data_IF_521167172534
#
_entry.id   IF_521167172534
#
_cell.length_a   1.000
_cell.length_b   1.000
_cell.length_c   1.000
_cell.angle_alpha   90.00
_cell.angle_beta   90.00
_cell.angle_gamma   90.00
#
_symmetry.space_group_name_H-M   'P 1'
#
loop_
_entity.id
_entity.type
_entity.pdbx_description
1 polymer ?
#
# COMPACT_ATOMS: atom_id res chain seq x y z
N UNK A 1 14.50 5.21 -24.06
CA UNK A 1 14.27 5.29 -22.37
C UNK A 1 13.38 4.01 -22.19
N UNK A 2 14.01 2.91 -21.08
CA UNK A 2 13.46 1.76 -20.56
C UNK A 2 12.26 1.92 -20.24
N UNK A 3 11.10 1.20 -19.80
CA UNK A 3 10.38 2.01 -18.74
C UNK A 3 9.28 0.57 -18.54
N UNK A 4 8.96 0.21 -17.39
CA UNK A 4 8.46 -1.11 -16.90
C UNK A 4 7.87 -0.56 -15.10
N UNK A 5 6.21 -1.05 -15.94
CA UNK A 5 5.84 -1.30 -14.40
C UNK A 5 5.83 -2.51 -13.48
N UNK A 6 6.31 -3.23 -12.69
CA UNK A 6 6.92 -4.30 -11.99
C UNK A 6 6.21 -4.12 -10.81
N UNK A 7 5.64 -5.51 -10.78
CA UNK A 7 4.39 -5.90 -9.78
C UNK A 7 5.83 -6.49 -8.34
N UNK A 8 4.73 -6.93 -7.56
CA UNK A 8 5.30 -7.80 -6.41
C UNK A 8 5.62 -9.28 -6.49
N UNK A 9 5.76 -9.54 -8.09
CA UNK A 9 6.09 -11.10 -8.39
C UNK A 9 7.40 -11.25 -7.85
N UNK A 10 7.69 -13.27 -7.62
CA UNK A 10 8.91 -13.39 -7.25
C UNK A 10 9.99 -13.57 -8.14
N UNK A 11 9.52 -12.97 -9.63
CA UNK A 11 10.69 -13.10 -10.21
C UNK A 11 10.54 -12.21 -11.60
N UNK A 12 11.69 -11.11 -11.71
CA UNK A 12 11.49 -10.23 -12.96
C UNK A 12 11.41 -10.66 -13.82
N UNK A 13 10.33 -9.89 -15.05
CA UNK A 13 10.51 -10.14 -16.58
C UNK A 13 11.91 -9.65 -17.05
N UNK A 14 11.82 -10.80 -18.14
CA UNK A 14 13.19 -10.80 -19.13
C UNK A 14 13.38 -9.79 -19.82
N UNK A 15 12.14 -8.87 -20.13
CA UNK A 15 12.88 -6.98 -20.76
C UNK A 15 13.41 -6.64 -19.57
N UNK A 16 13.09 -6.57 -18.30
CA UNK A 16 13.86 -5.65 -17.22
C UNK A 16 15.29 -6.18 -16.64
N UNK A 17 14.92 -7.46 -16.87
CA UNK A 17 16.77 -8.55 -16.63
C UNK A 17 17.50 -7.45 -17.58
N UNK A 18 17.18 -7.61 -19.08
CA UNK A 18 18.07 -7.45 -19.74
C UNK A 18 18.75 -5.85 -20.07
N UNK A 19 17.39 -5.03 -19.64
CA UNK A 19 17.53 -3.79 -19.97
C UNK A 19 18.19 -2.99 -18.11
N UNK A 20 18.36 -3.52 -17.15
CA UNK A 20 19.03 -3.52 -15.81
C UNK A 20 20.32 -4.38 -15.70
N UNK A 21 20.27 -5.44 -16.35
CA UNK A 21 21.68 -5.91 -16.00
C UNK A 21 21.84 -6.56 -15.00
N UNK A 22 23.22 -6.38 -13.79
CA UNK A 22 23.89 -6.46 -12.95
C UNK A 22 23.08 -5.85 -12.11
N UNK A 23 22.00 -4.91 -11.98
CA UNK A 23 20.67 -4.22 -11.63
C UNK A 23 19.82 -4.45 -11.15
N UNK A 24 19.02 -5.49 -12.25
CA UNK A 24 18.44 -6.11 -12.05
C UNK A 24 17.54 -6.61 -10.51
N UNK A 25 19.15 -6.81 -9.78
CA UNK A 25 18.51 -7.51 -8.41
C UNK A 25 17.78 -6.07 -7.27
N UNK A 26 18.41 -4.81 -7.70
CA UNK A 26 18.02 -3.47 -6.96
C UNK A 26 16.52 -3.11 -7.72
N UNK A 27 16.11 -3.83 -8.98
CA UNK A 27 14.90 -3.70 -9.22
C UNK A 27 13.79 -4.32 -8.26
N UNK A 28 14.41 -5.72 -8.13
CA UNK A 28 13.31 -6.66 -7.77
C UNK A 28 12.82 -6.49 -6.39
N UNK A 29 14.03 -5.76 -5.66
CA UNK A 29 14.18 -5.03 -3.98
C UNK A 29 13.03 -3.67 -3.92
N UNK A 30 12.94 -3.18 -5.48
CA UNK A 30 12.64 -1.95 -5.43
C UNK A 30 10.96 -2.00 -5.52
N UNK A 31 10.21 -4.07 -6.18
CA UNK A 31 9.28 -4.07 -6.24
C UNK A 31 8.02 -3.67 -5.02
N UNK A 32 6.89 -3.99 -5.69
CA UNK A 32 6.21 -2.84 -6.86
C UNK A 32 6.67 -1.63 -6.80
N UNK A 33 7.14 -1.48 -8.03
CA UNK A 33 7.77 -0.12 -9.00
C UNK A 33 7.88 -0.04 -10.35
N UNK A 34 7.37 1.34 -10.65
CA UNK A 34 7.90 1.71 -11.88
C UNK A 34 9.65 2.05 -11.91
N UNK A 35 10.22 0.93 -12.72
CA UNK A 35 11.70 0.92 -13.13
C UNK A 35 11.99 1.93 -14.59
N UNK A 36 12.89 2.77 -14.18
CA UNK A 36 13.27 3.63 -15.79
C UNK A 36 14.53 3.45 -15.83
N UNK A 37 15.30 3.14 -16.84
CA UNK A 37 16.71 2.82 -17.68
C UNK A 37 16.88 3.79 -18.61
N UNK A 38 18.27 4.30 -18.95
CA UNK A 38 18.47 4.28 -20.93
C UNK A 38 19.23 2.94 -21.14
N UNK A 39 19.63 3.34 -22.31
CA UNK A 39 20.64 2.55 -23.05
C UNK A 39 22.12 2.71 -22.88
N UNK A 40 22.68 3.95 -22.22
CA UNK A 40 23.48 4.23 -21.98
C UNK A 40 24.08 4.55 -20.33
N UNK A 41 23.44 4.21 -19.97
CA UNK A 41 23.24 4.03 -18.38
C UNK A 41 23.23 5.67 -17.68
N UNK A 42 22.82 6.73 -18.10
CA UNK A 42 22.93 8.29 -17.74
C UNK A 42 22.04 8.46 -16.72
N UNK A 43 20.48 7.00 -16.68
CA UNK A 43 19.30 7.65 -16.00
C UNK A 43 18.99 5.74 -15.41
N UNK A 44 18.95 6.08 -13.77
CA UNK A 44 18.34 4.60 -13.52
C UNK A 44 17.47 4.87 -11.94
N UNK A 45 15.97 4.55 -12.10
CA UNK A 45 15.47 4.48 -11.00
C UNK A 45 13.92 3.59 -11.33
N UNK A 46 13.82 3.96 -9.63
CA UNK A 46 12.58 3.04 -9.58
C UNK A 46 12.01 4.23 -8.45
N UNK A 47 10.35 4.30 -9.01
CA UNK A 47 9.90 4.82 -8.06
C UNK A 47 8.24 3.81 -7.79
N UNK A 48 7.81 4.04 -6.38
CA UNK A 48 7.11 3.68 -5.88
C UNK A 48 5.36 4.37 -6.60
N UNK A 49 4.30 3.54 -6.52
CA UNK A 49 3.45 4.12 -7.53
C UNK A 49 2.15 3.55 -6.42
N UNK A 50 1.82 5.15 -6.37
CA UNK A 50 0.22 5.13 -5.93
C UNK A 50 -0.64 3.89 -6.00
N UNK A 51 -1.34 4.33 -7.55
CA UNK A 51 -2.23 3.88 -8.33
C UNK A 51 -1.51 3.22 -9.29
N UNK A 52 -1.57 2.07 -9.06
CA UNK A 52 -0.58 1.35 -9.91
C UNK A 52 -0.85 1.21 -11.83
N UNK A 53 -0.35 1.07 -12.78
CA UNK A 53 -0.88 0.47 -13.30
C UNK A 53 -0.88 -1.08 -13.70
N UNK A 54 -1.65 -1.88 -15.25
CA UNK A 54 -1.11 -3.33 -15.19
C UNK A 54 0.43 -3.03 -15.63
N UNK A 55 1.05 -4.42 -15.92
CA UNK A 55 2.00 -4.59 -15.48
C UNK A 55 2.73 -4.70 -16.85
N UNK A 56 3.93 -3.81 -17.56
CA UNK A 56 4.23 -3.28 -18.73
C UNK A 56 5.95 -3.29 -18.46
N UNK A 57 6.55 -3.92 -19.71
CA UNK A 57 7.90 -2.90 -20.19
C UNK A 57 8.31 -2.98 -21.24
N UNK A 58 8.35 -1.52 -21.57
CA UNK A 58 8.74 -1.20 -23.23
C UNK A 58 9.92 -0.26 -23.18
N UNK A 59 10.55 -0.23 -24.51
CA UNK A 59 11.50 0.65 -24.84
C UNK A 59 10.49 2.07 -25.58
N UNK A 60 10.70 3.58 -25.13
CA UNK A 60 9.86 4.25 -26.09
C UNK A 60 11.25 5.70 -26.26
N UNK A 61 10.63 6.61 -27.02
CA UNK A 61 11.63 7.54 -26.89
C UNK A 61 11.79 8.44 -25.54
N UNK A 62 10.76 8.62 -25.01
CA UNK A 62 10.61 9.23 -23.64
C UNK A 62 10.59 8.00 -22.26
N UNK A 63 10.37 8.37 -21.19
CA UNK A 63 9.71 7.97 -20.27
C UNK A 63 8.08 7.89 -20.08
N UNK A 64 7.70 6.54 -19.93
CA UNK A 64 6.39 6.81 -19.98
C UNK A 64 5.74 6.70 -18.61
N UNK A 65 5.06 7.86 -18.36
CA UNK A 65 4.45 8.57 -16.51
C UNK A 65 2.77 8.96 -17.39
N UNK A 66 2.19 8.34 -16.84
CA UNK A 66 0.96 8.92 -16.13
C UNK A 66 0.53 9.70 -14.82
N UNK A 67 0.19 10.65 -15.05
CA UNK A 67 -0.14 11.33 -13.57
C UNK A 67 -1.34 10.71 -13.06
N UNK A 68 -1.87 10.09 -13.26
CA UNK A 68 -3.25 9.27 -12.34
C UNK A 68 -2.49 8.41 -11.65
N UNK A 69 -1.34 7.63 -12.03
CA UNK A 69 -0.24 6.96 -11.10
C UNK A 69 -0.13 7.07 -10.02
N UNK A 70 0.45 8.95 -9.95
CA UNK A 70 1.09 9.60 -8.76
C UNK A 70 -0.41 10.27 -8.11
N UNK A 71 -0.70 10.60 -8.41
CA UNK A 71 -2.21 11.80 -8.01
C UNK A 71 -3.20 11.17 -7.91
N UNK A 72 -4.46 11.40 -6.94
CA UNK A 72 -5.41 11.41 -6.51
C UNK A 72 -6.33 11.85 -7.94
N UNK A 73 -6.94 10.63 -8.34
CA UNK A 73 -8.54 11.53 -9.36
C UNK A 73 -9.39 10.75 -9.21
N UNK A 74 -10.53 11.92 -9.38
CA UNK A 74 -11.46 10.95 -9.26
C UNK A 74 -12.13 11.02 -7.53
N UNK A 75 -13.11 10.24 -7.60
CA UNK A 75 -13.91 9.49 -6.44
C UNK A 75 -13.03 8.45 -5.81
N UNK A 76 -12.89 8.24 -4.88
CA UNK A 76 -11.95 7.12 -4.32
C UNK A 76 -12.21 7.21 -2.94
N UNK A 77 -11.62 6.01 -2.01
CA UNK A 77 -11.81 5.47 -0.68
C UNK A 77 -10.58 5.35 -0.61
N UNK A 78 -10.17 5.78 0.99
CA UNK A 78 -8.87 5.20 1.34
C UNK A 78 -9.26 4.93 2.39
N UNK A 79 -8.88 3.37 2.99
CA UNK A 79 -9.01 2.79 4.03
C UNK A 79 -7.96 2.80 4.89
N UNK A 80 -7.27 2.95 6.18
CA UNK A 80 -6.69 3.07 7.02
C UNK A 80 -6.50 1.32 7.49
N UNK A 81 -6.26 0.37 7.44
CA UNK A 81 -6.35 -0.83 8.87
C UNK A 81 -5.16 -1.19 9.28
N UNK A 82 -5.60 -1.18 10.84
CA UNK A 82 -4.16 -1.18 11.54
C UNK A 82 -4.85 -2.56 12.46
N UNK A 83 -4.42 -3.36 13.29
CA UNK A 83 -4.67 -4.26 14.65
C UNK A 83 -5.76 -3.71 14.91
N UNK A 84 -5.36 -2.52 15.91
CA UNK A 84 -6.10 -1.45 16.78
C UNK A 84 -6.84 -0.39 16.29
N UNK A 85 -6.60 -0.26 14.95
CA UNK A 85 -7.18 0.88 14.43
C UNK A 85 -7.91 0.53 13.17
N UNK A 86 -9.12 1.58 12.52
CA UNK A 86 -9.52 1.90 11.28
C UNK A 86 -10.11 2.82 11.10
N UNK A 87 -9.69 3.69 10.24
CA UNK A 87 -10.51 5.19 9.72
C UNK A 87 -10.45 4.89 7.55
N UNK A 88 -11.31 5.51 7.65
CA UNK A 88 -12.01 5.31 6.03
C UNK A 88 -12.21 6.90 6.14
N UNK A 89 -11.86 7.52 4.61
CA UNK A 89 -12.06 8.20 4.09
C UNK A 89 -12.75 8.66 2.38
N UNK A 90 -13.60 8.99 2.35
CA UNK A 90 -14.36 9.39 1.27
C UNK A 90 -13.63 10.60 0.32
N UNK A 91 -13.10 10.64 -0.66
CA UNK A 91 -12.37 11.51 -1.49
C UNK A 91 -12.90 12.20 -2.90
N UNK A 92 -12.79 13.13 -3.35
CA UNK A 92 -12.88 13.54 -4.28
C UNK A 92 -11.73 14.59 -4.82
N UNK A 93 -10.69 13.70 -5.55
CA UNK A 93 -9.41 14.46 -6.10
C UNK A 93 -8.69 14.05 -4.49
N UNK A 94 -8.45 15.88 -4.61
CA UNK A 94 -7.65 16.11 -2.75
C UNK A 94 -8.82 16.38 -1.41
N UNK A 95 -9.74 16.63 -1.99
CA UNK A 95 -11.15 16.71 -1.10
C UNK A 95 -11.78 15.70 -0.37
N UNK A 96 -11.02 15.76 1.12
CA UNK A 96 -12.10 14.60 1.93
C UNK A 96 -13.34 15.16 1.80
N UNK A 97 -14.79 14.12 1.38
CA UNK A 97 -16.13 14.50 1.12
C UNK A 97 -16.93 13.54 2.55
N UNK A 98 -16.29 12.71 3.38
CA UNK A 98 -16.95 11.98 4.02
C UNK A 98 -15.60 11.10 4.81
N UNK A 99 -15.74 10.70 6.21
CA UNK A 99 -15.02 10.38 7.08
C UNK A 99 -15.92 9.10 8.41
N UNK A 100 -15.04 8.18 8.35
CA UNK A 100 -15.56 7.39 9.49
C UNK A 100 -14.52 6.06 9.88
N UNK A 101 -14.16 6.15 11.36
CA UNK A 101 -13.38 5.73 11.74
C UNK A 101 -13.64 5.18 13.36
N UNK A 102 -12.87 4.23 13.95
CA UNK A 102 -13.06 3.48 14.96
C UNK A 102 -11.43 3.32 15.32
N UNK A 103 -11.29 2.77 16.88
CA UNK A 103 -10.53 1.91 17.33
C UNK A 103 -11.30 0.48 17.38
N UNK A 104 -10.46 -0.53 17.87
CA UNK A 104 -10.51 -1.67 19.31
C UNK A 104 -9.73 -1.28 20.08
N UNK A 105 -11.12 -1.90 21.03
CA UNK A 105 -10.54 -1.55 22.61
C UNK A 105 -9.43 -2.72 22.57
N UNK A 106 -8.48 -3.07 22.04
CA UNK A 106 -7.24 -4.27 21.87
C UNK A 106 -6.85 -4.15 23.68
N UNK A 107 -6.78 -4.22 24.72
CA UNK A 107 -6.50 -4.38 25.90
C UNK A 107 -4.89 -4.68 25.68
N UNK A 108 -3.91 -3.90 25.84
CA UNK A 108 -2.16 -3.71 25.52
C UNK A 108 -2.21 -4.39 26.99
N UNK A 109 -2.25 -6.18 27.16
CA UNK A 109 -2.14 -6.17 28.68
C UNK A 109 -0.75 -7.06 28.43
N UNK A 110 0.58 -5.96 28.49
CA UNK A 110 2.21 -6.94 28.96
C UNK A 110 1.51 -7.18 30.69
N UNK A 111 1.13 -8.90 30.71
CA UNK A 111 1.48 -9.27 32.02
C UNK A 111 2.33 -10.26 32.42
N UNK A 112 3.13 -10.34 33.23
CA UNK A 112 4.17 -11.21 33.55
C UNK A 112 3.75 -12.54 33.81
N UNK A 113 4.47 -13.67 33.40
CA UNK A 113 4.14 -14.79 34.19
C UNK A 113 4.01 -15.98 33.08
N UNK A 114 5.37 -16.79 32.15
CA UNK A 114 5.11 -17.56 31.55
C UNK A 114 3.92 -19.20 31.97
N UNK A 115 2.68 -18.61 32.30
CA UNK A 115 1.84 -19.93 32.33
C UNK A 115 0.67 -19.46 31.61
N UNK A 116 0.41 -18.59 30.84
CA UNK A 116 -0.85 -18.03 30.22
C UNK A 116 -0.19 -17.53 28.89
N UNK A 117 0.70 -17.62 28.43
CA UNK A 117 1.06 -16.74 27.09
C UNK A 117 0.19 -17.31 26.10
N UNK A 118 0.13 -18.43 25.65
CA UNK A 118 -0.79 -19.00 24.55
C UNK A 118 -2.01 -18.98 24.62
N UNK A 119 -2.88 -18.79 25.70
CA UNK A 119 -4.23 -18.33 26.09
C UNK A 119 -4.26 -17.01 25.17
N UNK A 120 -3.48 -16.15 26.14
CA UNK A 120 -3.56 -14.50 25.56
C UNK A 120 -3.09 -14.19 24.61
N UNK A 121 -2.44 -14.80 23.55
CA UNK A 121 -1.75 -14.50 22.13
C UNK A 121 -3.15 -15.28 21.24
N UNK A 122 -3.77 -16.18 21.82
CA UNK A 122 -5.43 -16.72 20.98
C UNK A 122 -6.46 -15.57 21.30
N UNK A 123 -6.27 -15.43 22.23
CA UNK A 123 -7.36 -14.46 22.37
C UNK A 123 -7.29 -12.94 21.98
N UNK A 124 -6.16 -12.54 21.82
CA UNK A 124 -5.84 -11.42 21.30
C UNK A 124 -5.73 -11.58 19.20
N UNK A 125 -5.42 -12.84 18.78
CA UNK A 125 -5.39 -13.15 17.45
C UNK A 125 -7.22 -13.03 17.19
N UNK A 126 -8.21 -13.75 17.96
CA UNK A 126 -9.43 -14.14 17.83
C UNK A 126 -9.88 -11.98 17.68
N UNK A 127 -9.18 -11.15 18.64
CA UNK A 127 -9.98 -10.12 18.78
C UNK A 127 -9.35 -9.02 17.52
N UNK A 128 -8.28 -9.60 17.05
CA UNK A 128 -7.81 -9.00 15.34
C UNK A 128 -8.59 -8.97 14.74
N UNK A 129 -9.24 -10.58 14.42
CA UNK A 129 -9.63 -11.22 13.54
C UNK A 129 -11.16 -10.44 13.15
N UNK A 130 -11.79 -10.64 14.46
CA UNK A 130 -13.20 -9.77 14.69
C UNK A 130 -13.25 -8.26 14.35
N UNK A 131 -11.77 -7.25 14.62
CA UNK A 131 -11.34 -6.06 14.57
C UNK A 131 -11.18 -6.09 12.86
N UNK A 132 -11.02 -6.89 11.97
CA UNK A 132 -10.64 -7.25 10.56
C UNK A 132 -12.09 -7.64 9.56
N UNK A 133 -13.01 -8.14 10.57
CA UNK A 133 -14.29 -8.68 9.85
C UNK A 133 -15.05 -6.88 9.98
N UNK A 134 -15.01 -6.39 11.20
CA UNK A 134 -15.77 -4.95 11.16
C UNK A 134 -15.04 -3.90 10.31
N UNK A 135 -13.64 -3.80 10.27
CA UNK A 135 -13.39 -3.15 8.60
C UNK A 135 -13.58 -3.44 7.63
N UNK A 136 -13.73 -4.99 7.16
CA UNK A 136 -14.52 -5.33 6.45
C UNK A 136 -15.67 -4.93 5.52
N UNK A 137 -16.61 -5.09 7.11
CA UNK A 137 -17.89 -4.24 7.00
C UNK A 137 -18.11 -3.10 6.29
N UNK A 138 -17.50 -2.27 7.39
CA UNK A 138 -17.58 -0.54 7.14
C UNK A 138 -17.08 -0.24 5.70
N UNK A 139 -16.17 -1.02 5.02
CA UNK A 139 -15.84 -0.49 3.68
C UNK A 139 -16.88 -0.93 2.54
N UNK A 140 -17.35 -2.38 3.12
CA UNK A 140 -18.47 -3.06 1.90
C UNK A 140 -19.64 -2.00 2.15
N UNK A 141 -20.00 -1.72 3.13
CA UNK A 141 -21.17 -0.45 3.48
C UNK A 141 -20.81 0.88 2.84
N UNK A 142 -19.71 1.17 2.34
CA UNK A 142 -19.91 1.94 1.76
C UNK A 142 -19.94 1.76 0.00
N UNK A 143 -19.41 0.32 -0.76
CA UNK A 143 -19.02 -0.17 -1.76
C UNK A 143 -18.46 0.75 -2.98
N UNK A 144 -17.12 1.13 -2.38
CA UNK A 144 -16.27 2.13 -3.02
C UNK A 144 -16.07 1.74 -4.70
N UNK A 145 -15.75 2.53 -5.85
CA UNK A 145 -15.76 2.13 -7.18
C UNK A 145 -14.16 1.95 -7.08
N UNK A 146 -13.75 2.77 -6.70
CA UNK A 146 -12.30 2.43 -6.36
C UNK A 146 -11.65 2.71 -4.60
N UNK A 147 -10.84 1.59 -4.11
CA UNK A 147 -10.95 1.49 -2.98
C UNK A 147 -8.61 1.48 -2.28
N UNK A 148 -8.31 1.86 -1.78
CA UNK A 148 -7.07 2.14 -1.37
C UNK A 148 -6.70 1.38 0.08
N UNK A 149 -6.37 0.62 0.07
CA UNK A 149 -6.02 0.39 1.64
C UNK A 149 -4.57 0.49 2.37
N UNK A 150 -4.85 0.73 3.20
CA UNK A 150 -3.23 1.44 3.63
C UNK A 150 -3.35 0.92 5.09
N UNK A 151 -2.07 0.51 5.93
CA UNK A 151 -2.09 0.32 7.56
C UNK A 151 -1.00 -0.64 7.38
N UNK A 152 -1.18 -1.65 8.96
CA UNK A 152 -0.21 -2.47 9.13
C UNK A 152 0.14 -3.25 8.40
N UNK A 153 1.91 -3.80 7.92
CA UNK A 153 1.93 -4.90 6.88
C UNK A 153 1.08 -6.26 7.23
N UNK A 154 1.42 -5.94 8.43
CA UNK A 154 0.84 -7.65 9.11
C UNK A 154 -0.40 -8.10 9.03
N UNK A 155 -1.18 -7.16 8.51
CA UNK A 155 -2.77 -7.30 8.40
C UNK A 155 -3.37 -6.79 7.04
N UNK A 156 -2.56 -5.38 6.38
CA UNK A 156 -3.06 -4.74 5.27
C UNK A 156 -3.29 -6.20 4.16
N UNK A 157 -2.95 -7.19 4.07
CA UNK A 157 -2.92 -7.89 2.84
C UNK A 157 -4.22 -8.74 2.57
N UNK A 158 -4.75 -8.99 4.25
CA UNK A 158 -6.46 -9.46 4.27
C UNK A 158 -7.32 -8.84 3.33
N UNK A 159 -6.96 -7.43 3.00
CA UNK A 159 -7.72 -6.73 1.65
C UNK A 159 -7.23 -6.71 0.67
N UNK A 160 -6.14 -7.21 -0.01
CA UNK A 160 -5.79 -7.27 -1.23
C UNK A 160 -7.06 -7.40 -2.65
N UNK A 161 -7.97 -8.40 -1.92
CA UNK A 161 -8.77 -8.67 -2.87
C UNK A 161 -9.96 -7.96 -3.07
N UNK A 162 -9.80 -6.81 -2.27
CA UNK A 162 -10.96 -5.71 -2.26
C UNK A 162 -10.27 -4.49 -2.70
N UNK A 163 -9.36 -4.44 -2.71
CA UNK A 163 -7.98 -3.29 -2.97
C UNK A 163 -7.78 -3.06 -4.44
N UNK A 164 -7.96 -1.71 -4.75
CA UNK A 164 -6.97 -1.40 -6.01
C UNK A 164 -5.72 -1.64 -5.93
N UNK A 165 -5.31 -1.19 -4.62
CA UNK A 165 -3.80 -1.10 -4.48
C UNK A 165 -3.68 -1.42 -2.51
N UNK A 166 -2.76 -2.04 -2.21
CA UNK A 166 -1.95 -2.08 -0.87
C UNK A 166 -0.88 -1.34 -0.52
N UNK A 167 -0.93 -0.05 0.51
CA UNK A 167 0.55 0.18 1.22
C UNK A 167 0.77 -0.24 2.47
N UNK A 168 1.80 -0.54 3.42
CA UNK A 168 2.04 -0.68 4.19
C UNK A 168 2.11 0.89 5.01
N UNK A 169 1.91 1.34 5.83
CA UNK A 169 2.11 2.49 6.51
C UNK A 169 2.02 2.70 8.12
N UNK A 170 2.96 3.52 8.54
CA UNK A 170 3.04 3.48 10.37
C UNK A 170 2.14 4.66 10.54
N UNK A 171 1.16 4.73 10.18
CA UNK A 171 0.14 5.91 10.74
C UNK A 171 -0.53 5.55 12.11
N UNK A 172 -0.31 6.15 13.16
CA UNK A 172 -0.71 6.18 14.75
C UNK A 172 -0.98 7.36 15.53
N UNK A 173 -1.77 7.18 16.16
CA UNK A 173 -2.91 8.59 16.73
C UNK A 173 -4.24 8.40 16.76
N UNK A 174 -5.15 9.09 16.65
CA UNK A 174 -6.41 9.18 16.42
C UNK A 174 -7.26 8.85 15.06
N UNK A 175 -8.25 8.16 14.87
CA UNK A 175 -8.33 7.80 13.61
C UNK A 175 -8.28 9.05 12.42
N UNK A 176 -8.66 10.19 12.86
CA UNK A 176 -8.70 10.90 11.72
C UNK A 176 -7.42 11.90 11.48
N UNK A 177 -6.02 11.95 12.60
CA UNK A 177 -4.81 12.50 12.37
C UNK A 177 -4.13 11.14 11.54
N UNK A 178 -4.64 10.00 11.64
CA UNK A 178 -3.50 8.80 11.17
C UNK A 178 -4.26 8.68 9.96
N UNK A 179 -5.67 8.66 9.66
CA UNK A 179 -5.75 8.73 8.00
C UNK A 179 -5.34 9.64 6.97
N UNK A 180 -4.75 10.85 7.66
CA UNK A 180 -4.51 12.12 6.82
C UNK A 180 -3.30 12.00 7.16
N UNK A 181 -2.27 11.49 8.01
CA UNK A 181 -1.14 11.19 7.53
C UNK A 181 -0.60 9.64 6.95
N UNK A 182 -1.74 8.78 6.46
CA UNK A 182 -1.69 7.72 5.89
C UNK A 182 -1.71 8.29 4.70
N UNK A 183 -3.11 8.74 4.45
CA UNK A 183 -2.93 9.48 2.41
C UNK A 183 -2.00 10.19 2.21
N UNK A 184 -1.93 11.04 2.89
CA UNK A 184 -0.10 11.79 2.82
C UNK A 184 0.99 10.71 2.46
N UNK A 185 1.12 10.00 3.39
CA UNK A 185 1.80 8.85 3.32
C UNK A 185 1.73 7.68 1.92
N UNK A 186 0.75 7.37 1.66
CA UNK A 186 0.20 6.89 0.22
C UNK A 186 0.68 7.22 -1.05
N UNK A 187 0.39 8.86 -1.27
CA UNK A 187 0.75 10.04 -2.65
C UNK A 187 1.92 9.95 -2.22
N UNK A 188 2.49 10.03 -1.18
CA UNK A 188 4.33 10.50 -1.30
C UNK A 188 5.19 9.15 -1.83
N UNK A 189 5.45 9.54 -3.22
CA UNK A 189 6.99 8.52 -4.39
C UNK A 189 7.96 8.55 -3.47
N UNK A 190 7.71 7.47 -3.43
CA UNK A 190 9.79 6.78 -3.41
C UNK A 190 10.44 7.00 -3.78
N UNK A 191 11.73 7.67 -4.10
CA UNK A 191 12.28 7.44 -5.41
C UNK A 191 13.30 6.61 -4.89
N UNK A 192 13.74 5.37 -5.71
CA UNK A 192 15.11 4.54 -5.22
C UNK A 192 16.09 4.54 -6.74
N UNK A 193 17.13 4.70 -6.30
CA UNK A 193 18.30 4.23 -7.27
C UNK A 193 18.67 2.76 -7.28
N UNK A 194 18.19 2.24 -8.67
CA UNK A 194 19.04 0.82 -8.49
C UNK A 194 20.31 0.72 -9.42
#
# INVERSE_FOLDING_TARGET
>A
MFTAYVDAERSLPGPVQNAFGDRASLVASAAPCLAVTDDTGLLSACLSVPAPPSPFAEWGDAVRLDRSWFEPTGEHVVALVRSDLFALGEYDGREQTAFHGFDSELKSQHSKGGFSQSRFERLRDQQIDSHLDRCRAAIEAVSPDRLYVVGEGSVIHEFEDLAAATKPVDATGEPDEALDDAVRSLWTVRLRVP
#
